data_IF_637941994987
#
_entry.id   IF_637941994987
#
_cell.length_a   1.000
_cell.length_b   1.000
_cell.length_c   1.000
_cell.angle_alpha   90.00
_cell.angle_beta   90.00
_cell.angle_gamma   90.00
#
_symmetry.space_group_name_H-M   'P 1'
#
loop_
_entity.id
_entity.type
_entity.pdbx_description
1 polymer ?
#
# COMPACT_ATOMS: atom_id res chain seq x y z
N UNK A 1 -21.33 -29.28 -26.17
CA UNK A 1 -22.33 -28.16 -25.24
C UNK A 1 -21.04 -27.50 -24.57
N UNK A 2 -21.53 -26.09 -24.55
CA UNK A 2 -20.28 -25.21 -24.24
C UNK A 2 -19.87 -25.08 -22.69
N UNK A 3 -18.57 -25.33 -22.81
CA UNK A 3 -17.75 -24.13 -21.68
C UNK A 3 -18.41 -23.29 -20.90
N UNK A 4 -19.10 -22.72 -20.34
CA UNK A 4 -19.52 -21.24 -19.76
C UNK A 4 -18.34 -20.96 -19.21
N UNK A 5 -17.33 -20.16 -20.38
CA UNK A 5 -16.12 -19.36 -19.53
C UNK A 5 -16.77 -18.44 -18.41
N UNK A 6 -16.34 -18.20 -17.58
CA UNK A 6 -16.70 -17.23 -16.29
C UNK A 6 -16.38 -15.82 -16.69
N UNK A 7 -17.12 -14.77 -17.34
CA UNK A 7 -16.92 -13.57 -17.64
C UNK A 7 -16.13 -12.93 -16.50
N UNK A 8 -14.73 -13.16 -16.49
CA UNK A 8 -13.68 -12.32 -15.88
C UNK A 8 -14.16 -11.05 -15.52
N UNK A 9 -15.09 -10.21 -14.11
CA UNK A 9 -15.09 -9.08 -14.38
C UNK A 9 -14.22 -7.98 -13.66
N UNK A 10 -13.29 -7.64 -15.04
CA UNK A 10 -12.03 -6.53 -14.37
C UNK A 10 -12.49 -5.65 -14.50
N UNK A 11 -12.41 -4.62 -13.18
CA UNK A 11 -13.03 -3.13 -13.20
C UNK A 11 -11.71 -2.17 -13.59
N UNK A 12 -12.02 -1.66 -15.03
CA UNK A 12 -11.56 -0.73 -15.80
C UNK A 12 -11.47 0.37 -14.99
N UNK A 13 -11.01 0.78 -14.00
CA UNK A 13 -11.31 2.14 -12.79
C UNK A 13 -10.41 3.74 -13.89
N UNK A 14 -9.49 3.38 -14.47
CA UNK A 14 -8.86 4.54 -15.64
C UNK A 14 -7.85 5.11 -14.72
N UNK A 15 -7.94 6.54 -15.79
CA UNK A 15 -6.54 7.18 -14.38
C UNK A 15 -6.99 7.83 -13.01
N UNK A 16 -5.80 7.58 -12.20
CA UNK A 16 -5.81 7.88 -10.92
C UNK A 16 -5.67 9.30 -10.58
N UNK A 17 -6.75 10.10 -10.53
CA UNK A 17 -6.52 11.73 -9.65
C UNK A 17 -5.84 11.55 -8.18
N UNK A 18 -6.12 10.69 -7.43
CA UNK A 18 -4.84 10.35 -6.46
C UNK A 18 -4.74 8.68 -6.08
N UNK A 19 -3.89 8.26 -5.88
CA UNK A 19 -3.09 7.03 -5.27
C UNK A 19 -2.78 7.00 -3.72
N UNK A 20 -2.72 6.38 -3.28
CA UNK A 20 -2.21 5.89 -1.66
C UNK A 20 -2.31 4.36 -1.22
N UNK A 21 -0.79 4.33 -0.60
CA UNK A 21 -0.58 3.11 -0.15
C UNK A 21 -0.58 3.11 1.75
N UNK A 22 -1.28 3.23 2.13
CA UNK A 22 -1.60 3.37 3.65
C UNK A 22 -2.27 3.14 4.73
N UNK A 23 -2.03 3.07 6.15
CA UNK A 23 -2.92 2.45 7.42
C UNK A 23 -3.44 3.12 8.37
N UNK A 24 -4.87 2.74 8.66
CA UNK A 24 -5.44 3.16 9.89
C UNK A 24 -5.02 2.60 10.80
N UNK A 25 -4.85 3.44 11.96
CA UNK A 25 -5.48 2.55 13.21
C UNK A 25 -3.92 2.28 14.22
N UNK A 26 -3.95 2.06 15.61
CA UNK A 26 -2.78 2.13 16.45
C UNK A 26 -1.74 1.04 15.61
N UNK A 27 -0.82 0.98 16.27
CA UNK A 27 0.49 -0.09 15.47
C UNK A 27 0.12 -1.07 16.39
N UNK A 28 -0.03 -2.30 15.15
CA UNK A 28 -0.28 -3.81 16.39
C UNK A 28 -1.90 -4.16 15.81
N UNK A 29 -2.74 -2.60 15.22
CA UNK A 29 -4.21 -2.77 15.09
C UNK A 29 -4.62 -2.35 13.66
N UNK A 30 -3.54 -1.66 13.16
CA UNK A 30 -3.58 -1.11 11.90
C UNK A 30 -4.09 -2.18 10.64
N UNK A 31 -4.88 -1.41 9.93
CA UNK A 31 -5.78 -1.85 8.78
C UNK A 31 -4.87 -1.36 7.60
N UNK A 32 -4.04 -1.89 6.99
CA UNK A 32 -3.46 -1.23 5.57
C UNK A 32 -4.49 -1.54 4.37
N UNK A 33 -4.43 -0.55 3.95
CA UNK A 33 -5.09 -0.54 2.20
C UNK A 33 -4.40 0.03 1.40
N UNK A 34 -5.39 -0.10 -0.10
CA UNK A 34 -4.45 0.71 -1.35
C UNK A 34 -5.52 1.48 -1.15
N UNK A 35 -5.52 3.23 -1.73
CA UNK A 35 -6.53 4.17 -2.15
C UNK A 35 -6.61 4.35 -3.38
N UNK A 36 -7.91 4.50 -4.10
CA UNK A 36 -7.73 4.84 -5.49
C UNK A 36 -8.53 6.04 -5.64
N UNK A 37 -8.75 7.32 -6.23
CA UNK A 37 -9.70 8.09 -6.91
C UNK A 37 -9.76 8.47 -8.25
N UNK A 38 -10.66 7.90 -9.14
CA UNK A 38 -10.51 7.90 -10.51
C UNK A 38 -12.27 8.00 -10.53
N UNK A 39 -12.21 9.88 -11.44
CA UNK A 39 -13.23 10.32 -11.71
C UNK A 39 -14.78 10.72 -10.82
N UNK A 40 -13.92 11.13 -10.17
CA UNK A 40 -14.27 11.17 -8.41
C UNK A 40 -14.82 10.48 -7.44
N UNK A 41 -14.92 8.80 -8.31
CA UNK A 41 -15.35 7.88 -6.92
C UNK A 41 -13.95 7.05 -6.40
N UNK A 42 -14.12 6.90 -5.00
CA UNK A 42 -13.54 6.54 -4.53
C UNK A 42 -12.99 5.07 -4.12
N UNK A 43 -12.18 4.41 -4.03
CA UNK A 43 -12.18 2.61 -4.21
C UNK A 43 -11.11 2.60 -2.84
N UNK A 44 -11.26 1.29 -2.46
CA UNK A 44 -10.47 1.51 -1.14
C UNK A 44 -10.02 -0.36 -1.21
N UNK A 45 -9.13 -0.90 -1.25
CA UNK A 45 -8.82 -2.20 -1.36
C UNK A 45 -7.71 -3.06 0.01
N UNK A 46 -8.43 -3.49 0.86
CA UNK A 46 -8.07 -4.13 2.00
C UNK A 46 -6.45 -5.04 1.40
N UNK A 47 -5.74 -4.65 2.16
CA UNK A 47 -4.16 -5.27 1.79
C UNK A 47 -3.36 -5.49 2.88
N UNK A 48 -2.34 -6.61 2.71
CA UNK A 48 -1.13 -6.83 4.10
C UNK A 48 -0.33 -6.31 3.70
N UNK A 49 -0.18 -6.16 5.08
CA UNK A 49 1.26 -5.01 5.51
C UNK A 49 2.27 -5.58 4.59
N UNK A 50 2.64 -6.64 4.47
CA UNK A 50 3.37 -7.39 3.62
C UNK A 50 3.11 -7.24 2.22
N UNK A 51 1.73 -7.41 1.42
CA UNK A 51 1.74 -6.35 0.02
C UNK A 51 2.40 -5.41 -0.37
N UNK A 52 1.56 -4.09 0.76
CA UNK A 52 1.61 -3.06 0.54
C UNK A 52 3.56 -2.42 0.67
N UNK A 53 4.24 -3.52 1.88
CA UNK A 53 5.90 -3.35 1.21
C UNK A 53 6.07 -3.93 0.33
N UNK A 54 5.73 -4.95 -0.18
CA UNK A 54 6.35 -5.68 -1.14
C UNK A 54 5.83 -4.36 -2.39
N UNK A 55 4.94 -3.95 -2.56
CA UNK A 55 4.10 -3.26 -3.68
C UNK A 55 5.32 -2.21 -3.68
N UNK A 56 5.49 -1.15 -2.60
CA UNK A 56 6.24 0.12 -2.67
C UNK A 56 7.51 -0.23 -3.11
N UNK A 57 7.87 -1.47 -2.76
CA UNK A 57 9.74 -1.83 -2.89
C UNK A 57 9.51 -2.05 -4.83
N UNK A 58 8.51 -2.76 -4.95
CA UNK A 58 8.46 -3.36 -6.70
C UNK A 58 8.52 -1.91 -7.22
N UNK A 59 7.46 -0.85 -6.81
CA UNK A 59 7.22 0.33 -7.73
C UNK A 59 8.41 1.23 -8.01
N UNK A 60 9.15 0.98 -6.79
CA UNK A 60 10.81 1.98 -6.76
C UNK A 60 11.60 1.41 -7.82
N UNK A 61 11.94 0.11 -7.66
CA UNK A 61 12.64 -1.27 -8.56
C UNK A 61 12.75 -0.97 -10.02
N UNK A 62 10.77 -0.90 -10.17
CA UNK A 62 10.43 -0.30 -11.57
C UNK A 62 10.76 0.48 -12.19
N UNK A 63 10.36 1.99 -11.54
CA UNK A 63 10.67 3.01 -11.76
C UNK A 63 12.43 3.33 -12.66
N UNK A 64 12.72 3.04 -11.61
CA UNK A 64 14.83 2.99 -11.17
C UNK A 64 15.10 1.75 -12.42
N UNK A 65 14.29 0.55 -12.67
CA UNK A 65 15.41 -0.28 -13.59
C UNK A 65 15.21 0.44 -15.00
N UNK A 66 13.76 1.24 -14.91
CA UNK A 66 13.41 1.93 -16.43
C UNK A 66 13.97 3.21 -16.60
N UNK A 67 14.74 3.37 -15.51
CA UNK A 67 15.36 4.91 -15.66
C UNK A 67 13.77 6.24 -16.01
N UNK A 68 13.01 5.60 -15.73
CA UNK A 68 11.76 6.69 -15.55
C UNK A 68 11.80 7.98 -14.65
N UNK A 69 12.10 9.19 -16.07
CA UNK A 69 12.17 10.39 -15.53
C UNK A 69 10.60 11.08 -14.92
N UNK A 70 10.76 11.88 -14.27
CA UNK A 70 9.75 12.12 -13.26
C UNK A 70 9.83 13.49 -12.85
N UNK A 71 9.00 14.10 -12.64
CA UNK A 71 9.50 15.52 -11.56
C UNK A 71 9.30 15.42 -9.87
N UNK A 72 10.37 15.76 -9.56
CA UNK A 72 10.94 15.57 -8.16
C UNK A 72 9.80 16.70 -7.01
N UNK A 73 9.58 17.70 -7.95
CA UNK A 73 8.89 18.76 -6.85
C UNK A 73 7.05 18.20 -7.27
N UNK A 74 7.14 17.79 -7.79
CA UNK A 74 5.54 17.05 -7.92
C UNK A 74 5.35 15.66 -7.15
N UNK A 75 6.45 14.73 -7.03
CA UNK A 75 6.61 13.79 -5.99
C UNK A 75 6.45 14.51 -4.64
N UNK A 76 7.32 15.63 -4.13
CA UNK A 76 7.25 16.44 -3.19
C UNK A 76 6.12 16.88 -2.65
N UNK A 77 5.53 17.41 -3.46
CA UNK A 77 3.73 17.94 -3.40
C UNK A 77 3.05 16.93 -3.36
N UNK A 78 3.05 15.50 -3.84
CA UNK A 78 2.00 14.77 -3.62
C UNK A 78 2.14 14.12 -2.13
N UNK A 79 3.82 13.88 -1.37
CA UNK A 79 3.88 13.94 -0.66
C UNK A 79 3.47 14.96 1.01
N UNK A 80 3.43 15.97 0.36
CA UNK A 80 2.76 16.57 1.27
C UNK A 80 1.08 16.37 1.56
N UNK A 81 0.66 15.89 0.66
CA UNK A 81 -0.46 15.28 0.35
C UNK A 81 -0.77 13.88 1.50
N UNK A 82 -0.08 13.51 0.94
CA UNK A 82 0.19 11.76 1.88
C UNK A 82 0.62 11.56 3.09
N UNK A 83 0.83 12.89 3.27
CA UNK A 83 1.01 13.14 5.00
C UNK A 83 0.09 13.66 5.95
N UNK A 84 -1.23 14.01 5.36
CA UNK A 84 -2.45 14.05 6.06
C UNK A 84 -3.22 12.68 6.88
N UNK A 85 -3.80 12.30 7.59
CA UNK A 85 -4.03 11.45 8.29
C UNK A 85 -4.97 10.53 6.85
N UNK A 86 -5.32 9.82 6.62
CA UNK A 86 -6.14 8.47 5.65
C UNK A 86 -7.10 7.82 6.32
N UNK A 87 -8.06 8.29 5.63
CA UNK A 87 -9.40 7.50 6.27
C UNK A 87 -10.12 6.35 5.51
N UNK A 88 -10.35 5.16 5.98
CA UNK A 88 -10.60 4.24 5.64
C UNK A 88 -12.16 4.12 5.50
N UNK A 89 -12.62 3.76 4.37
CA UNK A 89 -13.88 4.12 3.71
C UNK A 89 -14.05 2.28 3.72
N UNK A 90 -15.33 2.22 2.79
CA UNK A 90 -16.24 0.60 3.05
C UNK A 90 -15.73 -0.07 1.53
N UNK A 91 -15.00 -1.10 2.19
CA UNK A 91 -13.73 -1.97 1.45
C UNK A 91 -14.55 -2.23 0.29
N UNK A 92 -14.08 -1.93 -1.19
CA UNK A 92 -14.13 -3.10 -2.76
C UNK A 92 -14.07 -4.34 -2.34
N UNK A 93 -12.82 -4.71 -1.65
CA UNK A 93 -12.41 -5.72 -1.29
C UNK A 93 -11.27 -5.99 -0.96
N UNK A 94 -10.84 -7.47 -0.13
CA UNK A 94 -9.47 -8.02 0.27
C UNK A 94 -8.71 -8.18 -1.16
N UNK A 95 -7.30 -7.59 -1.07
CA UNK A 95 -6.77 -7.80 -2.33
C UNK A 95 -5.63 -9.51 -1.99
N UNK A 96 -5.89 -10.23 -2.83
CA UNK A 96 -4.68 -11.34 -2.85
C UNK A 96 -3.89 -11.21 -3.38
N UNK A 97 -3.75 -11.18 -5.07
CA UNK A 97 -2.64 -10.64 -5.81
C UNK A 97 -2.60 -9.53 -6.52
N UNK A 98 -1.57 -8.72 -6.80
CA UNK A 98 -1.23 -7.56 -7.06
C UNK A 98 0.04 -7.24 -8.37
N UNK A 99 -0.49 -6.41 -9.28
CA UNK A 99 1.03 -6.31 -10.37
C UNK A 99 1.05 -5.07 -10.43
N UNK A 100 2.31 -4.52 -10.54
CA UNK A 100 2.50 -3.20 -11.55
C UNK A 100 2.91 -3.57 -12.81
N UNK A 101 2.49 -2.84 -13.83
CA UNK A 101 3.22 -3.00 -15.58
C UNK A 101 3.27 -1.12 -15.56
N UNK A 102 4.38 -0.94 -16.34
CA UNK A 102 5.10 -0.21 -16.74
C UNK A 102 4.53 0.06 -18.53
N UNK A 103 3.42 1.10 -18.82
CA UNK A 103 3.36 1.31 -19.83
C UNK A 103 4.40 2.25 -21.07
N UNK A 104 3.69 2.09 -22.24
CA UNK A 104 4.55 2.58 -23.26
C UNK A 104 4.93 4.13 -22.93
N UNK A 105 3.60 4.43 -22.67
CA UNK A 105 4.09 6.32 -22.16
C UNK A 105 4.46 6.69 -20.74
N UNK A 106 5.24 5.75 -20.08
CA UNK A 106 5.61 5.76 -18.82
C UNK A 106 4.35 5.72 -17.18
N UNK A 107 3.56 5.46 -17.99
CA UNK A 107 2.21 5.93 -16.83
C UNK A 107 2.40 4.03 -16.18
N UNK A 108 2.35 3.86 -15.27
CA UNK A 108 1.93 2.60 -14.30
C UNK A 108 0.58 1.94 -14.40
N UNK A 109 0.59 1.20 -14.68
CA UNK A 109 -1.01 0.24 -14.69
C UNK A 109 -0.29 -0.70 -13.50
N UNK A 110 -2.19 -0.40 -12.45
CA UNK A 110 -1.78 -1.21 -11.51
C UNK A 110 -2.99 -2.01 -11.16
N UNK A 111 -2.81 -3.77 -10.85
CA UNK A 111 -4.27 -4.88 -11.12
C UNK A 111 -4.07 -5.35 -9.84
N UNK A 112 -5.15 -5.42 -9.44
CA UNK A 112 -5.66 -5.92 -7.80
C UNK A 112 -6.30 -6.98 -7.91
N UNK A 113 -6.27 -8.03 -7.74
CA UNK A 113 -6.63 -9.23 -7.69
C UNK A 113 -7.62 -9.50 -6.18
N UNK A 114 -8.92 -9.66 -5.66
CA UNK A 114 -9.90 -10.26 -4.66
C UNK A 114 -9.22 -11.70 -4.23
N UNK A 115 -8.75 -11.74 -2.64
CA UNK A 115 -8.96 -12.97 -2.29
C UNK A 115 -10.24 -13.97 -2.20
N UNK A 116 -10.88 -13.50 -2.20
CA UNK A 116 -12.28 -13.60 -1.85
C UNK A 116 -12.96 -14.52 -3.22
N UNK A 117 -12.98 -13.69 -4.47
CA UNK A 117 -13.14 -14.46 -5.51
C UNK A 117 -12.54 -14.13 -6.93
N UNK A 118 -12.15 -14.92 -7.28
CA UNK A 118 -10.73 -14.96 -8.42
C UNK A 118 -11.49 -14.26 -9.61
N UNK A 119 -12.83 -14.12 -9.63
CA UNK A 119 -13.40 -13.21 -11.17
C UNK A 119 -13.51 -11.82 -10.76
N UNK A 120 -13.05 -11.30 -9.34
CA UNK A 120 -12.75 -10.11 -8.98
C UNK A 120 -11.64 -9.64 -9.02
N UNK A 121 -11.49 -8.11 -9.60
CA UNK A 121 -10.03 -7.48 -9.63
C UNK A 121 -10.75 -6.38 -10.74
N UNK A 122 -9.83 -4.95 -9.78
CA UNK A 122 -9.36 -4.21 -10.32
C UNK A 122 -8.46 -3.72 -11.02
N UNK A 123 -8.28 -2.67 -12.07
CA UNK A 123 -7.13 -2.19 -12.89
C UNK A 123 -7.13 -0.51 -12.62
N UNK A 124 -6.05 -0.38 -12.96
CA UNK A 124 -6.25 1.53 -12.78
C UNK A 124 -4.57 1.48 -13.13
N UNK A 125 -4.86 3.21 -13.46
CA UNK A 125 -3.45 4.10 -13.98
C UNK A 125 -2.59 5.11 -13.29
N UNK A 126 -1.87 4.80 -12.94
CA UNK A 126 -1.25 5.90 -11.70
C UNK A 126 -0.20 6.43 -12.53
N UNK A 127 0.16 7.76 -12.28
CA UNK A 127 1.65 8.31 -12.66
C UNK A 127 2.87 7.78 -11.75
N UNK A 128 4.17 8.09 -12.27
CA UNK A 128 5.13 7.08 -11.91
C UNK A 128 5.30 8.41 -10.57
N UNK A 129 5.25 9.84 -10.17
CA UNK A 129 5.48 10.42 -9.38
C UNK A 129 4.10 10.13 -8.22
N UNK A 130 3.04 9.69 -8.45
CA UNK A 130 2.12 8.67 -8.19
C UNK A 130 2.71 7.72 -6.97
N UNK A 131 3.44 6.92 -8.06
CA UNK A 131 4.00 6.07 -7.33
C UNK A 131 5.20 5.83 -6.87
N UNK A 132 5.65 6.66 -7.22
CA UNK A 132 7.20 7.06 -6.18
C UNK A 132 6.97 7.63 -4.88
N UNK A 133 5.80 8.83 -4.68
CA UNK A 133 5.61 9.31 -3.60
C UNK A 133 4.92 8.71 -2.48
N UNK A 134 3.89 7.30 -3.13
CA UNK A 134 3.35 6.30 -2.61
C UNK A 134 4.24 5.47 -1.91
N UNK A 135 5.29 5.03 -3.10
CA UNK A 135 6.17 4.00 -1.93
C UNK A 135 6.75 4.80 -0.64
N UNK A 136 7.55 6.00 -1.20
CA UNK A 136 8.18 6.35 -0.10
C UNK A 136 7.08 6.40 1.38
N UNK A 137 6.08 7.13 1.20
CA UNK A 137 5.44 7.27 2.37
C UNK A 137 4.84 6.06 2.73
N UNK A 138 4.42 4.60 2.19
CA UNK A 138 4.11 3.62 2.54
C UNK A 138 5.74 2.47 3.07
N UNK A 139 6.24 2.60 2.56
CA UNK A 139 7.63 2.51 3.26
C UNK A 139 7.54 2.98 4.95
N UNK A 140 7.49 4.15 4.85
CA UNK A 140 7.60 4.73 6.47
C UNK A 140 6.57 4.76 7.32
N UNK A 141 5.18 3.92 6.71
CA UNK A 141 4.59 3.69 7.57
C UNK A 141 4.60 2.29 7.68
N UNK A 142 4.80 0.99 7.10
CA UNK A 142 5.22 -0.05 7.11
C UNK A 142 6.40 -0.49 8.16
N UNK A 143 7.57 1.21 8.05
CA UNK A 143 8.53 0.58 9.09
C UNK A 143 8.16 1.42 10.37
N UNK A 144 6.78 2.06 10.45
CA UNK A 144 6.37 2.46 12.13
C UNK A 144 5.64 1.79 12.55
N UNK A 145 5.91 0.00 12.62
CA UNK A 145 5.92 -0.81 14.02
C UNK A 145 6.70 -0.37 14.91
N UNK A 146 6.13 -1.27 15.76
CA UNK A 146 6.39 -1.42 17.20
C UNK A 146 7.85 -1.22 17.25
N UNK A 147 8.48 -0.21 17.71
CA UNK A 147 10.08 -0.03 17.87
C UNK A 147 10.15 -1.45 18.89
N UNK A 148 11.66 -2.34 18.50
CA UNK A 148 11.96 -3.48 18.95
C UNK A 148 12.99 -2.81 20.37
N UNK A 149 12.77 -3.31 21.91
CA UNK A 149 13.14 -3.58 22.54
C UNK A 149 14.61 -3.66 22.34
N UNK A 150 15.39 -2.54 22.69
CA UNK A 150 17.36 -3.08 22.47
C UNK A 150 17.77 -3.88 22.72
N UNK A 151 16.90 -4.71 23.72
CA UNK A 151 17.72 -5.62 25.01
C UNK A 151 16.80 -6.99 24.74
N UNK A 152 15.67 -7.79 24.64
CA UNK A 152 15.35 -8.58 23.86
C UNK A 152 14.75 -8.65 22.47
N UNK A 153 14.78 -7.57 21.61
CA UNK A 153 14.42 -7.37 20.42
C UNK A 153 12.86 -7.80 19.84
N UNK A 154 12.22 -7.79 21.45
CA UNK A 154 10.59 -7.69 21.14
C UNK A 154 10.37 -6.79 20.96
N UNK A 155 8.29 -6.71 20.26
CA UNK A 155 7.88 -5.03 19.69
C UNK A 155 7.48 -4.86 21.06
N UNK A 156 7.37 -3.43 21.42
CA UNK A 156 6.84 -2.39 22.21
C UNK A 156 5.78 -2.08 22.04
N UNK A 157 5.07 -2.45 22.79
CA UNK A 157 3.39 -1.86 22.71
C UNK A 157 3.03 -0.02 23.15
N UNK A 158 2.87 0.67 22.45
CA UNK A 158 2.60 2.38 22.69
C UNK A 158 1.53 2.27 23.59
N UNK A 159 2.32 3.15 24.61
CA UNK A 159 1.03 3.50 25.84
C UNK A 159 1.10 2.59 27.00
N UNK A 160 1.77 1.29 26.65
CA UNK A 160 2.42 0.49 27.83
C UNK A 160 3.71 0.27 28.21
N UNK A 161 3.72 -0.23 29.47
CA UNK A 161 5.64 -0.63 30.02
C UNK A 161 5.39 -1.96 29.43
N UNK A 162 6.43 -2.11 28.75
CA UNK A 162 7.24 -3.33 28.09
C UNK A 162 7.88 -3.96 28.92
N UNK A 163 7.69 -5.53 29.57
CA UNK A 163 8.41 -5.68 30.52
C UNK A 163 8.94 -6.97 29.55
N UNK A 164 10.90 -6.29 29.61
CA UNK A 164 11.64 -7.25 28.78
C UNK A 164 11.89 -8.06 30.01
N UNK A 165 12.03 -9.61 29.30
CA UNK A 165 12.23 -10.71 30.13
C UNK A 165 14.12 -11.10 30.44
N UNK A 166 15.12 -10.10 29.54
CA UNK A 166 16.12 -10.20 29.69
C UNK A 166 16.63 -9.12 30.93
N UNK A 167 15.62 -8.07 32.10
CA UNK A 167 15.55 -7.22 32.72
C UNK A 167 15.15 -8.26 33.94
N UNK A 168 16.05 -8.78 34.55
CA UNK A 168 15.80 -9.59 36.43
C UNK A 168 14.96 -8.19 36.87
N UNK A 169 13.87 -8.04 37.63
CA UNK A 169 13.65 -7.03 38.02
C UNK A 169 14.02 -6.45 39.37
N UNK A 170 14.84 -7.95 39.90
CA UNK A 170 15.50 -7.33 41.30
C UNK A 170 17.01 -7.11 41.33
N UNK A 171 17.73 -7.33 40.15
CA UNK A 171 18.92 -6.79 39.64
C UNK A 171 19.04 -5.08 39.73
N UNK A 172 19.37 -3.85 40.86
CA UNK A 172 19.49 -2.87 40.61
C UNK A 172 20.43 -2.09 39.96
#
# INVERSE_FOLDING_TARGET
MLSTAGEYFVRELGPAEQFRMDAVGPSGERVFFLFVETGGERHWFIAEKQQVAALAELGEHMLAGAEVEFDEDAVLHIQGRLAEPAELGEATFRVGDLRLGLRENEMVSVILESIDDDDESANFIIAPEQLQAASIHAMKIVAAGRPLCPRCAEAINPGEYHQCPEVDPNLN
#
